data_IF_663389635704
#
_entry.id   IF_663389635704
#
_cell.length_a   1.000
_cell.length_b   1.000
_cell.length_c   1.000
_cell.angle_alpha   90.00
_cell.angle_beta   90.00
_cell.angle_gamma   90.00
#
_symmetry.space_group_name_H-M   'P 1'
#
loop_
_entity.id
_entity.type
_entity.pdbx_description
1 polymer ?
#
# COMPACT_ATOMS: atom_id res chain seq x y z
N UNK A 1 -43.18 30.06 38.36
CA UNK A 1 -42.23 28.98 38.38
C UNK A 1 -42.16 28.44 36.74
N UNK A 2 -41.11 28.98 36.77
CA UNK A 2 -40.48 28.57 35.48
C UNK A 2 -39.21 27.42 35.64
N UNK A 3 -39.00 26.54 34.70
CA UNK A 3 -37.96 25.63 35.12
C UNK A 3 -36.82 26.39 33.90
N UNK A 4 -35.47 26.30 34.17
CA UNK A 4 -34.52 27.37 33.47
C UNK A 4 -33.86 26.19 33.02
N UNK A 5 -33.72 26.34 31.21
CA UNK A 5 -32.91 25.06 30.60
C UNK A 5 -31.45 25.75 30.48
N UNK A 6 -30.59 24.39 31.47
CA UNK A 6 -29.56 24.07 31.05
C UNK A 6 -29.10 24.24 29.84
N UNK A 7 -27.94 25.28 29.55
CA UNK A 7 -27.46 25.48 27.99
C UNK A 7 -26.37 24.42 28.35
N UNK A 8 -25.83 23.16 27.41
CA UNK A 8 -25.43 22.33 27.09
C UNK A 8 -23.85 23.23 26.35
N UNK A 9 -22.97 23.36 26.79
CA UNK A 9 -21.86 24.13 26.21
C UNK A 9 -20.95 23.03 24.93
N UNK A 10 -21.37 23.06 23.97
CA UNK A 10 -20.95 22.25 23.07
C UNK A 10 -19.03 22.60 23.67
N UNK A 11 -18.04 21.70 23.91
CA UNK A 11 -17.01 22.27 23.93
C UNK A 11 -16.92 22.21 22.64
N UNK A 12 -16.01 23.14 22.16
CA UNK A 12 -15.39 23.36 20.71
C UNK A 12 -14.67 21.87 20.82
N UNK A 13 -14.84 21.04 19.54
CA UNK A 13 -14.21 19.94 19.17
C UNK A 13 -12.47 20.48 18.12
N UNK A 14 -12.05 20.71 18.93
CA UNK A 14 -10.51 21.73 18.68
C UNK A 14 -10.14 20.22 18.11
N UNK A 15 -10.21 20.15 17.00
CA UNK A 15 -9.28 18.77 16.12
C UNK A 15 -8.22 19.62 15.76
N UNK A 16 -7.07 19.10 16.86
CA UNK A 16 -5.71 19.13 16.26
C UNK A 16 -4.91 18.62 15.13
N UNK A 17 -5.25 19.57 14.49
CA UNK A 17 -4.60 19.88 13.35
C UNK A 17 -3.09 19.86 13.27
N UNK A 18 -2.92 18.68 13.59
CA UNK A 18 -1.39 18.20 13.54
C UNK A 18 -0.68 18.63 12.65
N UNK A 19 0.55 19.99 12.35
CA UNK A 19 0.64 20.53 11.46
C UNK A 19 1.52 19.42 10.63
N UNK A 20 0.91 18.81 9.97
CA UNK A 20 1.80 17.89 8.92
C UNK A 20 2.88 18.71 7.67
N UNK A 21 3.84 18.23 7.91
CA UNK A 21 5.00 19.03 7.52
C UNK A 21 5.49 18.20 6.52
N UNK A 22 5.33 18.33 4.83
CA UNK A 22 5.76 17.49 4.08
C UNK A 22 5.44 16.56 3.65
N UNK A 23 3.91 16.09 4.45
CA UNK A 23 3.02 15.22 4.55
C UNK A 23 3.15 13.76 5.69
N UNK A 24 4.21 14.47 6.46
CA UNK A 24 4.59 13.71 7.65
C UNK A 24 3.89 14.37 8.94
N UNK A 25 3.64 13.48 10.10
CA UNK A 25 3.42 13.69 11.32
C UNK A 25 4.64 14.01 12.43
N UNK A 26 4.74 15.35 12.98
CA UNK A 26 6.10 15.45 13.70
C UNK A 26 6.52 14.74 14.49
N UNK A 27 5.92 13.71 14.39
CA UNK A 27 6.27 12.11 15.25
C UNK A 27 7.11 11.18 14.08
N UNK A 28 6.73 11.72 13.52
CA UNK A 28 7.52 10.60 12.22
C UNK A 28 9.18 10.69 12.25
N UNK A 29 9.62 11.44 12.39
CA UNK A 29 11.28 11.38 12.10
C UNK A 29 11.80 11.21 13.75
N UNK A 30 10.69 11.25 14.53
CA UNK A 30 11.49 11.33 15.82
C UNK A 30 11.38 9.60 15.31
N UNK A 31 10.63 8.73 14.94
CA UNK A 31 10.20 7.00 14.63
C UNK A 31 11.62 6.72 14.11
N UNK A 32 11.85 7.37 12.60
CA UNK A 32 12.19 7.41 11.92
C UNK A 32 14.01 7.06 12.69
N UNK A 33 14.75 7.86 13.22
CA UNK A 33 15.66 8.37 14.17
C UNK A 33 15.57 7.24 15.17
N UNK A 34 15.03 7.08 15.79
CA UNK A 34 14.79 6.10 16.87
C UNK A 34 15.48 4.28 15.99
N UNK A 35 14.12 4.28 15.22
CA UNK A 35 14.18 2.64 14.44
C UNK A 35 15.76 2.80 14.07
N UNK A 36 16.59 3.61 13.08
CA UNK A 36 17.67 3.94 12.30
C UNK A 36 19.05 3.56 13.60
N UNK A 37 18.56 4.42 14.51
CA UNK A 37 19.78 4.36 15.57
C UNK A 37 19.33 3.18 16.62
N UNK A 38 18.67 2.12 16.62
CA UNK A 38 18.10 0.79 17.03
C UNK A 38 18.99 0.53 16.21
N UNK A 39 18.61 -0.15 15.16
CA UNK A 39 19.76 -0.64 14.14
C UNK A 39 20.81 -0.64 14.19
N UNK A 40 21.41 0.74 13.91
CA UNK A 40 22.91 0.78 14.09
C UNK A 40 23.59 0.31 15.52
N UNK A 41 23.05 0.47 16.61
CA UNK A 41 23.53 -0.60 17.56
C UNK A 41 23.55 -1.38 17.50
N UNK A 42 22.64 -2.22 17.08
CA UNK A 42 21.82 -3.78 17.03
C UNK A 42 23.23 -4.24 16.52
N UNK A 43 23.51 -3.96 14.94
CA UNK A 43 24.48 -4.37 14.27
C UNK A 43 25.91 -4.32 14.74
N UNK A 44 26.12 -3.30 15.52
CA UNK A 44 27.37 -2.83 16.40
C UNK A 44 27.67 -4.26 17.43
N UNK A 45 26.54 -4.45 18.14
CA UNK A 45 26.54 -5.47 18.92
C UNK A 45 26.53 -7.02 18.60
N UNK A 46 26.29 -7.20 17.41
CA UNK A 46 25.96 -8.55 16.94
C UNK A 46 26.97 -8.81 15.29
N UNK A 47 28.00 -7.77 15.56
CA UNK A 47 29.40 -7.74 14.18
C UNK A 47 28.53 -7.94 12.99
N UNK A 48 27.44 -7.45 12.38
CA UNK A 48 26.70 -7.62 11.32
C UNK A 48 27.63 -7.19 10.63
N UNK A 49 27.67 -7.29 9.86
CA UNK A 49 29.11 -7.05 8.09
C UNK A 49 28.03 -5.85 7.45
N UNK A 50 26.95 -5.01 8.01
CA UNK A 50 25.94 -4.71 7.48
C UNK A 50 26.47 -3.06 6.74
N UNK A 51 26.54 -2.28 5.77
CA UNK A 51 27.08 -1.36 5.79
C UNK A 51 26.21 0.66 6.81
N UNK A 52 26.39 0.95 7.54
CA UNK A 52 26.22 2.16 8.12
C UNK A 52 25.50 3.26 7.23
N UNK A 53 24.31 3.80 7.06
CA UNK A 53 23.88 4.57 6.11
C UNK A 53 24.65 5.86 6.52
N UNK A 54 23.70 7.05 6.69
CA UNK A 54 23.61 8.23 7.46
C UNK A 54 22.60 8.86 8.15
N UNK A 55 22.40 9.24 9.00
CA UNK A 55 21.96 9.83 10.11
C UNK A 55 20.55 10.36 9.46
N UNK A 56 19.55 10.12 9.73
CA UNK A 56 17.97 10.57 9.56
C UNK A 56 17.91 12.32 10.00
N UNK A 57 18.25 12.92 9.00
CA UNK A 57 17.98 14.25 9.60
C UNK A 57 16.89 14.81 8.95
N UNK A 58 16.46 14.45 7.69
CA UNK A 58 15.13 15.06 7.69
C UNK A 58 14.34 13.60 6.67
N UNK A 59 13.00 13.58 6.75
CA UNK A 59 12.48 12.75 5.87
C UNK A 59 11.76 13.52 4.68
N UNK A 60 11.95 12.40 3.60
CA UNK A 60 12.04 13.02 1.69
C UNK A 60 10.15 13.36 2.02
N UNK A 61 10.22 14.32 1.66
CA UNK A 61 8.43 14.57 0.86
C UNK A 61 7.74 13.54 1.10
N UNK A 62 6.56 13.64 1.20
CA UNK A 62 5.07 12.48 0.96
C UNK A 62 4.99 13.52 -0.86
N UNK A 63 5.72 12.32 -1.62
CA UNK A 63 4.68 11.77 -3.34
C UNK A 63 3.35 12.25 -3.27
N UNK A 64 2.91 13.43 -3.27
CA UNK A 64 1.39 13.86 -3.72
C UNK A 64 0.40 12.59 -4.45
N UNK A 65 -0.72 12.67 -4.82
CA UNK A 65 -1.45 12.08 -6.03
C UNK A 65 -1.14 12.71 -7.69
N UNK A 66 -0.67 12.18 -8.23
CA UNK A 66 0.04 12.37 -9.54
C UNK A 66 -1.39 12.13 -10.59
N UNK A 67 -1.44 12.63 -12.29
CA UNK A 67 -2.27 12.12 -12.85
C UNK A 67 -1.68 10.77 -13.10
N UNK A 68 -2.72 9.75 -13.88
CA UNK A 68 -2.18 8.09 -14.43
C UNK A 68 -1.45 8.64 -15.60
N UNK A 69 -0.96 9.52 -16.72
CA UNK A 69 -0.29 9.64 -17.47
C UNK A 69 1.04 10.09 -17.23
N UNK A 70 1.10 10.00 -15.76
CA UNK A 70 2.69 10.51 -15.14
C UNK A 70 2.61 9.51 -14.11
N UNK A 71 2.74 7.99 -14.43
CA UNK A 71 3.05 6.91 -14.11
C UNK A 71 4.94 6.84 -14.11
N UNK A 72 5.65 6.67 -13.29
CA UNK A 72 6.98 6.17 -13.13
C UNK A 72 7.37 5.08 -12.41
N UNK A 73 7.17 4.84 -11.50
CA UNK A 73 7.36 4.16 -10.32
C UNK A 73 6.20 2.53 -10.48
N UNK A 74 6.13 1.97 -9.58
CA UNK A 74 5.15 1.20 -8.89
C UNK A 74 3.95 0.95 -10.02
N UNK A 75 3.17 2.17 -10.50
CA UNK A 75 2.36 2.10 -11.56
C UNK A 75 2.63 1.80 -12.66
N UNK A 76 3.73 2.27 -13.16
CA UNK A 76 4.16 2.90 -14.72
C UNK A 76 3.42 2.03 -15.96
N UNK A 77 3.29 0.72 -15.42
CA UNK A 77 2.93 -0.22 -16.77
C UNK A 77 1.59 -0.75 -16.37
N UNK A 78 0.89 -0.30 -15.36
CA UNK A 78 -0.47 -1.03 -15.10
C UNK A 78 -1.39 -0.44 -16.25
N UNK A 79 -2.49 -0.86 -16.72
CA UNK A 79 -3.02 -0.60 -17.87
C UNK A 79 -3.80 0.39 -17.62
N UNK A 80 -3.34 1.26 -17.38
CA UNK A 80 -4.06 2.36 -16.86
C UNK A 80 -4.56 3.55 -17.51
N UNK A 81 -4.49 3.49 -18.84
CA UNK A 81 -4.75 3.84 -20.49
C UNK A 81 -5.86 2.55 -21.00
N UNK A 82 -6.33 1.92 -20.25
CA UNK A 82 -7.74 0.99 -20.48
C UNK A 82 -8.92 1.62 -19.97
N UNK A 83 -8.91 2.10 -18.99
CA UNK A 83 -9.81 2.52 -18.23
C UNK A 83 -9.96 3.98 -17.38
N UNK A 84 -10.80 5.06 -18.90
CA UNK A 84 -10.72 6.35 -18.85
C UNK A 84 -11.20 7.16 -17.43
N UNK A 85 -12.15 6.07 -16.65
CA UNK A 85 -12.37 6.54 -15.09
C UNK A 85 -11.46 7.19 -14.62
N UNK A 86 -10.11 6.48 -14.75
CA UNK A 86 -8.79 5.95 -13.77
C UNK A 86 -8.12 7.73 -13.84
N UNK A 87 -8.02 8.33 -12.77
CA UNK A 87 -7.27 9.83 -13.07
C UNK A 87 -6.38 9.97 -12.21
N UNK A 88 -6.32 9.08 -11.00
CA UNK A 88 -5.31 9.63 -9.80
C UNK A 88 -3.76 8.33 -9.72
N UNK A 89 -2.90 8.51 -9.01
CA UNK A 89 -1.87 7.89 -8.76
C UNK A 89 -1.28 8.05 -7.86
N UNK A 90 -0.92 7.16 -7.01
CA UNK A 90 0.39 7.01 -5.68
C UNK A 90 0.86 5.68 -5.77
N UNK A 91 2.12 5.69 -5.80
CA UNK A 91 3.29 4.84 -6.09
C UNK A 91 4.44 5.44 -5.66
N UNK A 92 4.86 4.65 -4.72
CA UNK A 92 6.58 3.96 -4.64
C UNK A 92 7.27 4.09 -5.66
N UNK A 93 8.84 4.66 -5.86
CA UNK A 93 9.86 4.50 -6.40
C UNK A 93 10.22 3.15 -6.84
N UNK A 94 10.38 2.38 -7.83
CA UNK A 94 10.83 1.26 -7.98
C UNK A 94 12.31 0.61 -7.63
N UNK A 95 12.55 0.03 -6.42
CA UNK A 95 14.12 -0.54 -6.47
C UNK A 95 14.27 -1.92 -6.28
N UNK A 96 15.20 -3.10 -6.09
CA UNK A 96 15.47 -4.42 -6.06
C UNK A 96 15.77 -4.08 -4.37
N UNK A 97 15.95 -2.66 -4.25
CA UNK A 97 16.13 -3.04 -2.56
C UNK A 97 15.07 -3.00 -1.84
N UNK A 98 14.17 -2.34 -2.30
CA UNK A 98 12.47 -2.18 -2.00
C UNK A 98 11.81 -3.25 -1.05
N UNK A 99 12.03 -2.93 0.54
CA UNK A 99 11.03 -4.33 0.95
C UNK A 99 10.20 -3.63 1.26
N UNK A 100 9.18 -2.99 0.75
CA UNK A 100 7.59 -2.62 0.43
C UNK A 100 7.73 -1.55 -0.76
N UNK A 101 6.23 -2.42 -1.39
CA UNK A 101 6.56 -1.39 -2.55
C UNK A 101 4.72 -1.53 -2.71
N UNK A 102 4.23 0.06 -3.07
CA UNK A 102 2.85 0.24 -3.03
C UNK A 102 2.60 1.11 -4.16
N UNK A 103 1.62 0.91 -5.17
CA UNK A 103 0.50 1.25 -5.76
C UNK A 103 -0.84 1.79 -5.73
N UNK A 104 -1.22 2.81 -5.65
CA UNK A 104 -2.82 3.24 -5.41
C UNK A 104 -3.25 3.77 -6.99
N UNK A 105 -4.40 3.47 -7.33
CA UNK A 105 -5.34 3.90 -8.16
C UNK A 105 -6.59 4.18 -8.05
N UNK A 106 -6.98 6.11 -8.27
CA UNK A 106 -8.29 6.38 -8.06
C UNK A 106 -8.81 6.79 -9.48
N UNK A 107 -10.19 6.53 -8.91
CA UNK A 107 -10.91 6.87 -9.91
C UNK A 107 -12.09 8.16 -9.09
N UNK A 108 -11.34 8.91 -8.97
CA UNK A 108 -12.36 9.87 -7.89
C UNK A 108 -13.59 10.48 -8.23
N UNK A 109 -14.37 10.52 -9.58
CA UNK A 109 -15.08 10.68 -10.14
C UNK A 109 -16.44 9.92 -10.19
N UNK A 110 -16.18 8.65 -10.07
CA UNK A 110 -16.76 7.51 -10.20
C UNK A 110 -16.61 6.02 -8.72
N UNK A 111 -15.53 6.17 -8.26
CA UNK A 111 -15.52 5.21 -6.53
C UNK A 111 -14.86 6.29 -5.67
N UNK A 112 -15.64 5.93 -4.85
CA UNK A 112 -14.83 6.73 -3.55
C UNK A 112 -13.93 5.79 -2.90
N UNK A 113 -13.68 4.67 -3.17
CA UNK A 113 -12.42 3.75 -2.83
C UNK A 113 -11.59 3.11 -4.03
N UNK A 114 -9.73 2.94 -3.14
CA UNK A 114 -9.04 3.21 -4.56
C UNK A 114 -8.78 1.86 -4.87
N UNK A 115 -7.95 1.08 -5.97
CA UNK A 115 -7.98 0.35 -6.23
C UNK A 115 -6.23 0.61 -5.24
N UNK A 116 -5.48 -0.47 -4.43
CA UNK A 116 -4.42 -0.44 -4.06
C UNK A 116 -3.48 -2.07 -4.15
N UNK A 117 -2.55 -2.22 -4.64
CA UNK A 117 -1.58 -3.15 -4.93
C UNK A 117 -0.56 -2.78 -3.79
N UNK A 118 0.29 -3.87 -3.43
CA UNK A 118 1.04 -3.66 -2.45
C UNK A 118 2.37 -5.04 -2.80
N UNK A 119 3.36 -5.13 -2.83
CA UNK A 119 4.26 -5.81 -2.39
C UNK A 119 5.25 -5.70 -0.91
N UNK A 120 5.43 -6.62 -0.54
CA UNK A 120 6.41 -7.18 0.81
C UNK A 120 7.14 -8.26 1.20
N UNK A 121 7.95 -7.86 1.43
CA UNK A 121 9.49 -8.67 1.50
C UNK A 121 9.90 -8.97 2.76
N UNK A 122 10.38 -10.28 2.75
CA UNK A 122 11.23 -10.85 4.28
C UNK A 122 10.02 -10.66 5.35
N UNK A 123 10.64 -9.84 6.16
CA UNK A 123 10.22 -9.92 7.47
C UNK A 123 8.71 -8.48 7.34
N UNK A 124 8.29 -8.07 6.75
CA UNK A 124 7.52 -7.13 6.44
C UNK A 124 6.19 -8.23 5.39
N UNK A 125 6.54 -9.01 4.69
CA UNK A 125 5.66 -10.20 4.50
C UNK A 125 5.08 -10.64 5.32
N UNK A 126 5.87 -11.31 6.40
CA UNK A 126 5.56 -12.40 7.64
C UNK A 126 4.64 -11.56 8.54
N UNK A 127 4.94 -9.96 8.64
CA UNK A 127 4.34 -9.33 10.02
C UNK A 127 2.44 -9.23 8.75
N UNK A 128 2.89 -9.59 7.92
CA UNK A 128 1.41 -8.89 7.27
C UNK A 128 0.58 -10.21 7.25
N UNK A 129 1.30 -11.59 6.97
CA UNK A 129 0.67 -12.56 6.84
C UNK A 129 -0.06 -13.10 8.37
N UNK A 130 0.69 -12.45 9.53
CA UNK A 130 0.27 -12.86 10.63
C UNK A 130 -0.96 -11.89 11.54
N UNK A 131 -0.94 -10.68 10.44
CA UNK A 131 -2.04 -9.13 10.55
C UNK A 131 -3.76 -10.19 11.03
N UNK A 132 -3.92 -9.82 12.41
CA UNK A 132 -5.03 -10.92 12.62
C UNK A 132 -6.03 -9.72 12.07
N UNK A 133 -6.01 -8.27 11.63
CA UNK A 133 -6.86 -7.46 10.71
C UNK A 133 -7.07 -7.83 9.62
N UNK A 134 -5.78 -8.26 8.85
CA UNK A 134 -5.47 -8.24 7.51
C UNK A 134 -6.81 -8.65 6.89
N UNK A 135 -7.89 -8.14 6.16
CA UNK A 135 -9.29 -8.32 5.32
C UNK A 135 -9.03 -9.17 4.23
N UNK A 136 -7.63 -8.87 3.45
CA UNK A 136 -7.30 -9.48 1.99
C UNK A 136 -6.75 -11.19 2.21
N UNK A 137 -6.21 -11.28 3.54
CA UNK A 137 -5.30 -12.33 3.37
C UNK A 137 -6.46 -13.38 3.90
N UNK A 138 -7.33 -13.27 5.03
CA UNK A 138 -8.14 -13.87 5.88
C UNK A 138 -7.03 -14.72 6.90
N UNK A 139 -7.49 -15.49 7.21
CA UNK A 139 -6.89 -16.90 7.73
C UNK A 139 -5.84 -17.79 6.79
N UNK A 140 -5.96 -17.60 6.03
CA UNK A 140 -5.71 -18.19 4.98
C UNK A 140 -3.53 -18.10 4.43
N UNK A 141 -3.50 -19.58 4.88
CA UNK A 141 -1.80 -19.48 4.43
C UNK A 141 -1.45 -20.01 2.90
N UNK A 142 -2.96 -19.71 2.34
CA UNK A 142 -2.63 -20.35 0.89
C UNK A 142 -1.19 -19.20 0.25
N UNK A 143 -0.90 -19.90 -0.81
CA UNK A 143 0.06 -19.04 -1.44
C UNK A 143 -0.43 -18.17 -2.62
N UNK A 144 -1.72 -18.16 -2.70
CA UNK A 144 -2.31 -17.15 -3.96
C UNK A 144 -3.97 -17.49 -3.58
N UNK A 145 -4.36 -16.63 -4.16
CA UNK A 145 -6.46 -16.73 -3.96
C UNK A 145 -7.10 -15.01 -4.38
N UNK A 146 -8.21 -15.05 -4.38
CA UNK A 146 -9.07 -14.11 -3.75
C UNK A 146 -10.66 -14.09 -3.05
N UNK A 147 -10.73 -13.12 -2.35
CA UNK A 147 -12.15 -13.09 -2.34
C UNK A 147 -13.00 -11.57 -2.54
N UNK A 148 -13.97 -11.87 -1.81
CA UNK A 148 -15.29 -10.73 -2.02
C UNK A 148 -13.96 -9.25 -1.69
N UNK A 149 -13.45 -8.85 -0.98
CA UNK A 149 -12.10 -7.73 -1.16
C UNK A 149 -10.96 -7.63 -1.27
N UNK A 150 -10.74 -8.98 -1.85
CA UNK A 150 -9.39 -8.48 -2.93
C UNK A 150 -8.46 -9.72 -3.49
N UNK A 151 -7.12 -9.48 -3.54
CA UNK A 151 -6.43 -10.74 -4.49
C UNK A 151 -5.05 -10.69 -3.37
N UNK A 152 -4.60 -11.95 -3.38
CA UNK A 152 -3.59 -12.08 -2.83
C UNK A 152 -2.52 -13.01 -3.77
N UNK A 153 -1.14 -13.04 -3.52
CA UNK A 153 -0.28 -13.55 -4.34
C UNK A 153 0.97 -14.14 -3.65
N UNK A 154 2.22 -14.81 -3.92
CA UNK A 154 3.19 -15.17 -3.12
C UNK A 154 4.50 -15.62 -4.02
N UNK A 155 5.67 -14.87 -3.88
CA UNK A 155 6.84 -15.59 -4.39
C UNK A 155 7.88 -15.91 -3.72
N UNK A 156 8.71 -16.79 -4.14
CA UNK A 156 10.08 -16.93 -3.31
C UNK A 156 11.16 -15.89 -3.64
N UNK A 157 11.49 -15.03 -2.40
CA UNK A 157 12.83 -14.59 -3.08
C UNK A 157 13.99 -14.81 -2.42
N UNK A 158 14.97 -14.18 -3.36
CA UNK A 158 16.60 -14.70 -3.24
C UNK A 158 17.05 -13.56 -1.39
N UNK A 159 17.45 -14.55 -0.42
CA UNK A 159 17.75 -14.03 0.62
C UNK A 159 16.64 -14.16 1.79
N UNK A 160 15.57 -14.32 1.18
CA UNK A 160 14.42 -14.08 2.42
C UNK A 160 13.76 -15.91 3.31
N UNK A 161 13.55 -16.05 4.16
CA UNK A 161 13.47 -17.35 4.48
C UNK A 161 11.52 -16.92 4.19
N UNK A 162 10.88 -16.20 4.24
CA UNK A 162 9.63 -16.22 4.06
C UNK A 162 9.45 -15.65 2.38
N UNK A 163 8.05 -15.99 2.36
CA UNK A 163 7.84 -16.08 1.22
C UNK A 163 7.11 -14.41 0.90
N UNK A 164 7.88 -13.56 -0.17
CA UNK A 164 7.21 -12.54 -0.36
C UNK A 164 5.55 -12.90 -0.99
N UNK A 165 4.90 -11.13 -0.39
CA UNK A 165 3.56 -11.42 -0.45
C UNK A 165 3.10 -9.88 -1.20
N UNK A 166 1.96 -10.37 -2.25
CA UNK A 166 1.59 -9.27 -3.03
C UNK A 166 -0.06 -9.28 -2.70
N UNK A 167 -0.52 -7.92 -2.51
CA UNK A 167 -2.05 -8.16 -2.12
C UNK A 167 -2.43 -7.05 -2.95
N UNK A 168 -3.74 -7.15 -3.68
CA UNK A 168 -4.78 -6.17 -4.37
C UNK A 168 -5.52 -5.94 -3.79
N UNK A 169 -6.54 -4.68 -3.41
CA UNK A 169 -7.47 -4.23 -2.92
C UNK A 169 -8.62 -3.90 -4.32
N UNK A 170 -9.70 -4.78 -4.79
CA UNK A 170 -10.54 -3.92 -5.50
C UNK A 170 -11.59 -3.44 -5.31
N UNK A 171 -12.02 -1.97 -5.18
CA UNK A 171 -13.15 -0.82 -4.83
C UNK A 171 -14.08 -1.86 -5.43
N UNK A 172 -15.23 -2.52 -4.30
CA UNK A 172 -16.83 -3.13 -4.54
C UNK A 172 -17.77 -2.04 -5.86
N UNK A 173 -17.52 -1.36 -5.80
CA UNK A 173 -18.31 -0.11 -6.66
C UNK A 173 -17.73 -0.57 -8.01
N UNK A 174 -16.37 -0.40 -8.24
CA UNK A 174 -15.75 -0.76 -9.46
C UNK A 174 -16.47 -2.07 -10.18
N UNK A 175 -17.26 -2.48 -9.58
CA UNK A 175 -17.90 -4.00 -10.78
C UNK A 175 -19.67 -3.55 -10.98
N UNK A 176 -19.98 -2.42 -11.00
CA UNK A 176 -21.63 -1.86 -11.05
C UNK A 176 -21.04 -0.06 -11.33
N UNK A 177 -20.68 0.31 -11.79
CA UNK A 177 -20.16 1.66 -11.65
C UNK A 177 -19.32 1.66 -13.43
N UNK A 178 -19.88 2.10 -13.92
CA UNK A 178 -19.25 3.20 -15.66
C UNK A 178 -19.54 3.61 -16.04
N UNK A 179 -20.71 3.96 -16.12
CA UNK A 179 -21.46 5.34 -16.68
C UNK A 179 -23.03 5.69 -15.84
N UNK A 180 -23.94 6.30 -15.69
CA UNK A 180 -25.55 6.24 -15.45
C UNK A 180 -25.76 5.16 -16.69
N UNK A 181 -26.49 4.17 -16.02
CA UNK A 181 -27.51 3.55 -16.91
C UNK A 181 -26.63 2.53 -17.44
N UNK A 182 -25.55 2.09 -17.38
CA UNK A 182 -25.26 0.86 -18.10
C UNK A 182 -24.58 0.15 -16.72
N UNK A 183 -24.35 -1.25 -17.50
CA UNK A 183 -23.90 -2.70 -16.33
C UNK A 183 -22.30 -2.42 -16.56
N UNK A 184 -21.40 -1.84 -15.70
CA UNK A 184 -20.40 -1.98 -15.43
C UNK A 184 -19.52 -3.54 -15.54
N UNK A 185 -18.53 -3.78 -15.91
CA UNK A 185 -17.87 -4.76 -15.20
C UNK A 185 -16.71 -4.64 -15.14
N UNK A 186 -15.93 -5.16 -13.74
CA UNK A 186 -14.20 -5.04 -13.40
C UNK A 186 -13.44 -5.61 -13.93
N UNK A 187 -12.89 -4.16 -15.19
CA UNK A 187 -12.31 -5.37 -15.60
C UNK A 187 -10.57 -4.69 -15.58
N UNK A 188 -10.17 -3.75 -14.74
CA UNK A 188 -8.53 -3.23 -13.83
C UNK A 188 -7.98 -4.07 -13.30
N UNK A 189 -8.94 -4.36 -11.95
CA UNK A 189 -7.98 -4.73 -10.82
C UNK A 189 -7.18 -6.28 -10.80
N UNK A 190 -7.66 -7.49 -11.72
CA UNK A 190 -7.15 -8.59 -11.56
C UNK A 190 -6.23 -8.62 -12.40
N UNK A 191 -6.05 -7.62 -13.95
CA UNK A 191 -5.09 -7.99 -14.69
C UNK A 191 -3.91 -6.66 -13.86
N UNK A 192 -4.42 -5.78 -13.43
CA UNK A 192 -3.44 -4.56 -13.08
C UNK A 192 -2.58 -5.43 -11.51
N UNK A 193 -3.72 -5.89 -10.74
CA UNK A 193 -2.47 -6.53 -9.52
C UNK A 193 -1.61 -8.09 -10.58
N UNK A 194 -2.17 -8.36 -11.23
CA UNK A 194 -0.99 -9.63 -11.80
C UNK A 194 -0.08 -9.35 -12.28
N UNK A 195 -0.10 -7.69 -13.02
CA UNK A 195 1.35 -6.77 -13.51
C UNK A 195 1.95 -6.74 -12.79
N UNK A 196 1.51 -5.69 -11.35
CA UNK A 196 1.81 -5.01 -10.36
C UNK A 196 3.18 -6.35 -9.59
N UNK A 197 2.61 -7.97 -9.37
CA UNK A 197 3.03 -8.94 -8.89
C UNK A 197 4.09 -9.31 -9.74
N UNK A 198 3.86 -9.60 -10.87
CA UNK A 198 5.20 -10.14 -11.65
C UNK A 198 6.03 -9.06 -12.06
N UNK A 199 6.39 -7.63 -12.42
CA UNK A 199 7.33 -6.50 -11.92
C UNK A 199 8.00 -6.43 -11.04
N UNK A 200 7.19 -6.39 -9.69
CA UNK A 200 7.51 -6.22 -8.53
C UNK A 200 8.85 -7.70 -8.25
N UNK A 201 7.96 -8.92 -8.28
CA UNK A 201 8.80 -9.92 -7.98
C UNK A 201 10.06 -10.75 -9.54
N UNK A 202 9.47 -9.92 -10.40
CA UNK A 202 10.88 -9.60 -11.06
C UNK A 202 11.89 -8.80 -11.11
N UNK A 203 11.79 -7.37 -10.38
CA UNK A 203 12.61 -6.81 -10.11
C UNK A 203 13.38 -7.34 -8.35
N UNK A 204 12.80 -8.28 -7.95
CA UNK A 204 13.61 -8.66 -6.72
C UNK A 204 14.25 -10.08 -6.96
N UNK A 205 13.82 -10.29 -8.25
CA UNK A 205 14.65 -11.53 -8.81
C UNK A 205 13.87 -13.01 -7.76
N UNK A 206 12.69 -12.67 -7.42
CA UNK A 206 11.78 -13.61 -7.06
C UNK A 206 11.20 -15.11 -7.91
N UNK A 207 11.31 -16.04 -7.73
CA UNK A 207 10.72 -17.48 -8.22
C UNK A 207 9.55 -17.66 -7.51
N UNK A 208 8.70 -18.63 -8.57
CA UNK A 208 7.41 -19.17 -7.84
C UNK A 208 6.44 -18.71 -7.66
N UNK A 209 6.42 -17.81 -8.56
CA UNK A 209 5.59 -16.61 -8.48
C UNK A 209 4.01 -17.49 -8.62
N UNK A 210 3.11 -16.95 -7.75
CA UNK A 210 1.75 -17.52 -7.31
C UNK A 210 0.61 -16.78 -7.51
N UNK A 211 -0.28 -16.93 -8.20
CA UNK A 211 -1.55 -15.94 -8.42
C UNK A 211 -2.65 -16.32 -8.69
N UNK A 212 -3.77 -15.46 -8.38
CA UNK A 212 -4.67 -16.02 -8.48
C UNK A 212 -5.27 -16.11 -9.91
N UNK A 213 -6.54 -17.40 -10.54
CA UNK A 213 -6.35 -17.75 -11.68
C UNK A 213 -6.54 -16.64 -12.58
N UNK A 214 -6.69 -16.51 -13.75
CA UNK A 214 -7.48 -15.40 -14.70
C UNK A 214 -9.07 -15.96 -14.48
N UNK A 215 -9.59 -15.33 -14.38
CA UNK A 215 -11.27 -15.72 -14.71
C UNK A 215 -11.26 -16.37 -16.62
#
# INVERSE_FOLDING_TARGET
MHPATQAVSRVPEETERRTQKNGWLDGDLYWARFATATAVKASAHWDCAAGKGKAVRALPAVSGSRSTTSANGTCADLLLSRDERLDKIWETRTSAQAVFERCQVGAYHYVDERYEFTARFGPYALSARNDPHSETLGKTHKAAGSNSRGLWGSARCPGDSERALFTGFVPTEAATVWLPGEKGEETFGLPAFRKFAEQSAKRHGCTDLRLPAAG
#
